data_IF_035322641349
#
_entry.id   IF_035322641349
#
_cell.length_a   1.000
_cell.length_b   1.000
_cell.length_c   1.000
_cell.angle_alpha   90.00
_cell.angle_beta   90.00
_cell.angle_gamma   90.00
#
_symmetry.space_group_name_H-M   'P 1'
#
loop_
_entity.id
_entity.type
_entity.pdbx_description
1 polymer ?
#
# COMPACT_ATOMS: atom_id res chain seq x y z
N UNK A 1 -5.77 -14.00 -9.09
CA UNK A 1 -6.50 -13.65 -9.19
C UNK A 1 -7.57 -12.63 -8.88
N UNK A 2 -8.52 -13.73 -8.02
CA UNK A 2 -9.99 -13.28 -7.73
C UNK A 2 -10.14 -12.43 -6.68
N UNK A 3 -9.23 -12.64 -5.90
CA UNK A 3 -8.86 -11.70 -4.77
C UNK A 3 -8.50 -10.20 -5.11
N UNK A 4 -8.00 -9.76 -5.86
CA UNK A 4 -6.81 -8.95 -6.66
C UNK A 4 -8.05 -7.98 -6.98
N UNK A 5 -9.05 -8.47 -8.14
CA UNK A 5 -10.05 -7.97 -8.58
C UNK A 5 -10.98 -7.37 -7.38
N UNK A 6 -11.30 -7.87 -6.24
CA UNK A 6 -12.09 -7.53 -5.34
C UNK A 6 -11.70 -6.23 -4.56
N UNK A 7 -10.43 -6.13 -4.34
CA UNK A 7 -10.02 -5.14 -3.45
C UNK A 7 -9.56 -4.36 -4.83
N UNK A 8 -9.49 -4.26 -5.86
CA UNK A 8 -9.26 -2.89 -6.64
C UNK A 8 -10.45 -2.78 -7.30
N UNK A 9 -11.70 -3.35 -6.93
CA UNK A 9 -13.00 -2.54 -6.98
C UNK A 9 -13.34 -1.95 -5.91
N UNK A 10 -13.10 -2.41 -4.98
CA UNK A 10 -12.99 -1.99 -3.37
C UNK A 10 -12.50 -0.11 -3.16
N UNK A 11 -10.93 0.07 -3.84
CA UNK A 11 -10.68 0.88 -3.82
C UNK A 11 -11.54 1.70 -5.08
N UNK A 12 -12.06 1.42 -6.21
CA UNK A 12 -13.06 2.24 -7.14
C UNK A 12 -13.64 2.98 -6.32
N UNK A 13 -14.77 2.17 -5.61
CA UNK A 13 -15.54 2.51 -4.96
C UNK A 13 -15.56 3.24 -3.98
N UNK A 14 -14.68 3.06 -3.49
CA UNK A 14 -14.44 4.17 -2.17
C UNK A 14 -14.04 5.52 -2.60
N UNK A 15 -13.18 5.84 -3.74
CA UNK A 15 -13.11 7.17 -4.41
C UNK A 15 -14.24 7.53 -4.60
N UNK A 16 -15.04 7.07 -5.34
CA UNK A 16 -16.47 7.56 -6.21
C UNK A 16 -17.13 8.01 -5.08
N UNK A 17 -17.61 7.22 -4.42
CA UNK A 17 -18.69 7.43 -3.25
C UNK A 17 -18.39 8.22 -2.16
N UNK A 18 -16.97 8.29 -1.81
CA UNK A 18 -16.28 9.35 -0.68
C UNK A 18 -15.29 10.15 -0.76
N UNK A 19 -15.07 10.00 -1.99
CA UNK A 19 -13.74 10.64 -2.39
C UNK A 19 -12.42 10.36 -1.17
N UNK A 20 -12.14 8.95 -1.30
CA UNK A 20 -11.31 8.84 -0.31
C UNK A 20 -10.88 7.37 -0.95
N UNK A 21 -10.15 7.55 -1.53
CA UNK A 21 -9.55 6.71 -2.57
C UNK A 21 -8.58 5.90 -1.50
N UNK A 22 -8.43 3.97 -1.25
CA UNK A 22 -7.74 3.29 -0.46
C UNK A 22 -6.61 2.69 -1.23
N UNK A 23 -5.45 3.25 -1.76
CA UNK A 23 -4.76 2.84 -1.97
C UNK A 23 -4.15 1.25 -1.97
N UNK A 24 -4.16 0.65 -2.89
CA UNK A 24 -3.91 -1.18 -3.01
C UNK A 24 -2.74 -1.60 -3.75
N UNK A 25 -2.31 -2.08 -3.04
CA UNK A 25 -0.72 -2.47 -3.13
C UNK A 25 -0.46 -4.28 -3.36
N UNK A 26 -0.65 -4.56 -4.43
CA UNK A 26 -0.38 -6.41 -5.09
C UNK A 26 1.06 -6.41 -4.47
N UNK A 27 1.46 -7.45 -3.62
CA UNK A 27 3.19 -7.76 -3.94
C UNK A 27 3.03 -9.10 -3.90
N UNK A 28 4.57 -9.72 -4.08
CA UNK A 28 4.70 -11.27 -4.46
C UNK A 28 4.60 -11.80 -2.61
N UNK A 29 4.19 -13.04 -2.42
CA UNK A 29 4.30 -13.36 -1.15
C UNK A 29 5.78 -13.26 -0.22
N UNK A 30 6.45 -13.46 -1.37
CA UNK A 30 8.25 -12.96 -0.73
C UNK A 30 8.25 -11.76 -0.01
N UNK A 31 7.77 -10.50 -0.88
CA UNK A 31 7.85 -9.15 -0.49
C UNK A 31 7.24 -8.93 0.42
N UNK A 32 5.70 -9.38 0.36
CA UNK A 32 4.88 -9.45 1.96
C UNK A 32 5.65 -10.09 3.18
N UNK A 33 6.05 -11.04 3.05
CA UNK A 33 7.06 -11.75 3.69
C UNK A 33 8.28 -10.66 4.83
N UNK A 34 8.29 -9.71 3.86
CA UNK A 34 9.62 -8.64 4.71
C UNK A 34 8.88 -7.99 5.72
N UNK A 35 7.42 -7.76 5.53
CA UNK A 35 6.27 -6.68 6.11
C UNK A 35 6.61 -7.24 7.32
N UNK A 36 6.89 -6.43 8.66
CA UNK A 36 6.67 -6.63 10.15
C UNK A 36 5.48 -5.65 10.99
N UNK A 37 5.00 -6.16 11.60
CA UNK A 37 3.99 -5.08 12.07
C UNK A 37 5.15 -3.87 13.24
N UNK A 38 4.78 -2.64 13.17
CA UNK A 38 5.85 -1.60 13.56
C UNK A 38 6.72 -0.94 12.27
N UNK A 39 6.60 -1.67 11.32
CA UNK A 39 7.62 -0.83 10.04
C UNK A 39 6.64 0.09 9.65
N UNK A 40 7.44 0.84 9.11
CA UNK A 40 7.06 2.31 8.29
C UNK A 40 7.22 1.79 6.76
N UNK A 41 6.36 1.90 5.87
CA UNK A 41 6.47 1.77 4.89
C UNK A 41 5.39 3.33 3.81
N UNK A 42 7.19 3.76 3.13
CA UNK A 42 6.73 4.60 2.33
C UNK A 42 6.46 3.65 1.20
N UNK A 43 5.35 4.53 0.18
CA UNK A 43 4.96 3.99 -1.57
C UNK A 43 5.21 5.31 -2.22
N UNK A 44 6.72 5.12 -3.07
CA UNK A 44 6.48 6.19 -4.22
C UNK A 44 5.64 5.58 -5.04
N UNK A 45 5.30 6.66 -6.16
CA UNK A 45 4.70 6.50 -7.45
C UNK A 45 4.76 5.72 -8.52
N UNK A 46 6.24 5.23 -8.47
CA UNK A 46 7.04 4.18 -9.30
C UNK A 46 6.82 3.13 -8.96
N UNK A 47 6.23 2.65 -7.84
CA UNK A 47 6.15 1.38 -7.40
C UNK A 47 7.10 1.08 -6.52
N UNK A 48 7.72 2.05 -5.94
CA UNK A 48 9.06 1.34 -5.08
C UNK A 48 8.33 1.34 -3.80
N UNK A 49 8.74 0.62 -2.99
CA UNK A 49 8.44 0.29 -2.01
C UNK A 49 9.78 0.73 -0.42
N UNK A 50 9.63 1.54 0.24
CA UNK A 50 11.02 1.35 1.64
C UNK A 50 10.15 1.05 2.42
N UNK A 51 11.22 0.23 3.37
CA UNK A 51 10.84 -0.18 4.22
C UNK A 51 11.53 0.50 5.63
N UNK A 52 11.27 0.85 6.66
CA UNK A 52 11.88 1.20 7.36
C UNK A 52 11.25 1.60 9.33
N UNK A 53 12.27 0.26 9.75
CA UNK A 53 11.73 0.18 11.30
C UNK A 53 11.81 1.64 12.07
N UNK A 54 12.26 2.76 11.77
CA UNK A 54 11.87 3.96 12.42
C UNK A 54 11.15 5.12 11.26
N UNK A 55 10.25 5.69 12.20
CA UNK A 55 9.44 6.99 11.54
C UNK A 55 10.52 8.26 10.69
N UNK A 56 10.54 7.73 9.16
CA UNK A 56 11.29 8.66 8.91
C UNK A 56 11.22 10.08 9.00
N UNK A 57 12.24 11.04 8.89
CA UNK A 57 12.41 12.78 9.06
C UNK A 57 11.51 12.95 8.61
N UNK A 58 10.76 14.05 9.09
CA UNK A 58 9.89 14.94 8.28
C UNK A 58 10.38 15.48 7.12
N UNK A 59 9.97 15.10 5.53
CA UNK A 59 11.47 15.82 4.34
C UNK A 59 10.52 17.37 4.69
N UNK A 60 11.63 18.57 4.93
CA UNK A 60 11.38 19.45 5.10
C UNK A 60 11.78 20.27 3.70
#
# INVERSE_FOLDING_TARGET
TGIDSFFALASVVADEMYAAPIPILALSPDDFGRLHSGDWVEIHPAGTIILSTTLPPASA
#
